data_IF_463789855658
#
_entry.id   IF_463789855658
#
_cell.length_a   1.000
_cell.length_b   1.000
_cell.length_c   1.000
_cell.angle_alpha   90.00
_cell.angle_beta   90.00
_cell.angle_gamma   90.00
#
_symmetry.space_group_name_H-M   'P 1'
#
loop_
_entity.id
_entity.type
_entity.pdbx_description
1 polymer ?
#
# COMPACT_ATOMS: atom_id res chain seq x y z
N UNK A 1 3.65 6.52 -0.63
CA UNK A 1 4.38 5.25 -1.46
C UNK A 1 5.38 4.40 -1.41
N UNK A 2 5.29 3.03 -1.02
CA UNK A 2 5.93 2.26 -0.16
C UNK A 2 6.81 2.64 0.77
N UNK A 3 6.49 3.61 1.97
CA UNK A 3 6.82 4.20 2.68
C UNK A 3 8.71 3.14 3.22
N UNK A 4 10.02 3.95 3.33
CA UNK A 4 11.08 3.25 3.61
C UNK A 4 10.96 2.91 4.92
N UNK A 5 11.48 1.47 5.72
CA UNK A 5 11.95 1.04 6.90
C UNK A 5 12.58 1.88 7.19
N UNK A 6 12.37 2.44 8.37
CA UNK A 6 13.88 2.81 9.00
C UNK A 6 13.82 2.22 10.72
N UNK A 7 14.80 3.15 11.16
CA UNK A 7 15.37 2.43 12.34
C UNK A 7 14.77 3.22 13.20
N UNK A 8 14.52 4.84 13.13
CA UNK A 8 13.21 5.89 13.76
C UNK A 8 12.11 5.92 13.94
N UNK A 9 11.53 5.76 14.66
CA UNK A 9 10.10 5.53 14.49
C UNK A 9 9.11 6.28 14.62
N UNK A 10 10.30 7.80 15.17
CA UNK A 10 9.54 9.19 15.94
C UNK A 10 8.98 9.93 14.82
N UNK A 11 9.17 9.71 13.62
CA UNK A 11 8.67 10.16 12.49
C UNK A 11 8.11 9.57 11.31
N UNK A 12 7.53 8.33 11.13
CA UNK A 12 6.47 7.64 10.60
C UNK A 12 5.54 8.12 10.39
N UNK A 13 5.35 8.00 9.01
CA UNK A 13 3.63 8.48 8.62
C UNK A 13 2.50 7.49 9.56
N UNK A 14 1.56 8.58 10.32
CA UNK A 14 0.55 7.84 10.82
C UNK A 14 -0.62 8.72 9.95
N UNK A 15 -1.71 7.19 10.61
CA UNK A 15 -3.44 7.61 9.97
C UNK A 15 -4.03 9.27 10.57
N UNK A 16 -3.34 9.83 11.23
CA UNK A 16 -3.88 11.31 11.71
C UNK A 16 -3.04 12.37 10.74
N UNK A 17 -1.90 12.29 10.12
CA UNK A 17 -1.30 12.76 9.60
C UNK A 17 -1.59 13.63 8.70
N UNK A 18 -3.00 13.28 8.17
CA UNK A 18 -3.70 14.43 6.95
C UNK A 18 -5.52 14.08 7.22
N UNK A 19 -6.39 14.57 6.59
CA UNK A 19 -7.53 14.01 6.81
C UNK A 19 -8.12 12.72 6.05
N UNK A 20 -7.34 12.19 4.67
CA UNK A 20 -7.25 10.88 4.45
C UNK A 20 -5.66 10.28 4.15
N UNK A 21 -5.36 9.45 5.05
CA UNK A 21 -4.18 9.09 4.87
C UNK A 21 -4.32 7.29 3.76
N UNK A 22 -3.51 6.96 3.04
CA UNK A 22 -3.52 5.98 2.44
C UNK A 22 -1.84 5.53 2.08
N UNK A 23 -1.97 4.20 2.14
CA UNK A 23 -0.15 3.67 1.73
C UNK A 23 -0.85 2.66 0.76
N UNK A 24 0.56 2.38 -0.12
CA UNK A 24 0.83 1.24 -1.02
C UNK A 24 1.64 0.37 -0.53
N UNK A 25 1.78 -0.41 -0.07
CA UNK A 25 3.15 -0.71 0.34
C UNK A 25 3.21 -2.51 -1.07
N UNK A 26 4.69 -1.95 -1.69
CA UNK A 26 4.78 -3.04 -2.56
C UNK A 26 6.14 -4.21 -2.19
N UNK A 27 6.93 -3.47 -1.26
CA UNK A 27 8.78 -3.80 -1.06
C UNK A 27 8.43 -4.05 0.47
N UNK A 28 7.22 -4.12 1.30
CA UNK A 28 7.01 -4.37 2.25
C UNK A 28 7.92 -5.66 3.49
N UNK A 29 8.61 -4.83 4.20
CA UNK A 29 9.65 -6.13 4.84
C UNK A 29 10.80 -5.91 4.48
N UNK A 30 11.24 -5.25 3.28
CA UNK A 30 12.45 -5.11 2.64
C UNK A 30 12.93 -3.61 2.83
N UNK A 31 12.96 -3.10 1.64
CA UNK A 31 13.19 -1.56 1.64
C UNK A 31 11.84 -0.39 2.38
N UNK A 32 10.66 -1.25 2.10
CA UNK A 32 9.53 -0.60 2.84
C UNK A 32 9.17 -0.89 3.85
N UNK A 33 8.28 -0.65 4.78
CA UNK A 33 7.59 -0.73 5.87
C UNK A 33 6.43 -1.72 6.36
N UNK A 34 6.44 -2.25 6.52
CA UNK A 34 5.92 -3.78 6.34
C UNK A 34 4.08 -3.24 7.25
N UNK A 35 4.68 -3.11 8.39
CA UNK A 35 3.00 -2.43 9.24
C UNK A 35 2.17 -1.91 8.49
N UNK A 36 0.88 -1.63 9.17
CA UNK A 36 0.13 -0.57 8.88
C UNK A 36 0.39 1.03 9.34
N UNK A 37 0.18 1.81 8.44
CA UNK A 37 0.41 3.65 8.88
C UNK A 37 -0.51 3.89 8.67
N UNK A 38 -1.37 3.84 7.49
CA UNK A 38 -2.34 5.27 7.63
C UNK A 38 -3.99 4.48 7.98
N UNK A 39 -5.03 5.41 7.60
CA UNK A 39 -6.48 4.92 7.37
C UNK A 39 -6.90 3.93 6.55
N UNK A 40 -5.91 3.73 5.27
CA UNK A 40 -6.09 2.43 4.44
C UNK A 40 -4.93 2.43 4.08
N UNK A 41 -4.41 0.79 4.05
CA UNK A 41 -3.00 0.57 3.35
C UNK A 41 -3.63 -0.71 2.90
N UNK A 42 -3.13 -0.51 1.49
CA UNK A 42 -2.75 -1.36 0.21
C UNK A 42 -1.94 -2.30 0.50
N UNK A 43 -1.90 -3.41 0.17
CA UNK A 43 -0.87 -4.57 -0.34
C UNK A 43 -1.06 -5.29 -1.29
N UNK A 44 -0.79 -4.78 -2.67
CA UNK A 44 -0.99 -5.39 -3.98
C UNK A 44 -0.23 -6.53 -4.27
N UNK A 45 -1.01 -7.51 -4.81
CA UNK A 45 0.19 -8.60 -4.73
C UNK A 45 0.86 -9.32 -3.30
N UNK A 46 0.13 -8.80 -2.36
CA UNK A 46 0.55 -9.24 -1.16
C UNK A 46 1.68 -8.75 -0.38
N UNK A 47 2.03 -7.25 -1.10
CA UNK A 47 2.78 -6.15 -1.10
C UNK A 47 3.99 -6.02 -0.76
N UNK A 48 4.89 -7.25 -1.09
CA UNK A 48 5.84 -8.23 -0.80
C UNK A 48 7.11 -8.00 -2.11
N UNK A 49 6.50 -8.93 -3.20
CA UNK A 49 7.19 -8.59 -4.47
C UNK A 49 6.17 -8.73 -5.38
N UNK A 50 6.37 -7.58 -6.57
CA UNK A 50 5.87 -7.22 -7.25
C UNK A 50 6.08 -7.96 -8.78
N UNK A 51 5.26 -8.48 -9.31
CA UNK A 51 4.95 -8.86 -10.68
C UNK A 51 5.91 -8.39 -11.92
N UNK A 52 6.66 -9.40 -12.35
CA UNK A 52 7.89 -8.60 -13.01
C UNK A 52 8.94 -8.09 -12.78
N UNK A 53 9.46 -7.84 -11.37
CA UNK A 53 10.65 -7.71 -10.64
C UNK A 53 11.40 -8.61 -10.06
N UNK A 54 12.41 -8.45 -10.04
CA UNK A 54 13.81 -9.25 -9.84
C UNK A 54 14.59 -8.60 -8.62
N UNK A 55 14.11 -7.42 -8.00
CA UNK A 55 14.92 -6.43 -6.99
C UNK A 55 14.21 -6.43 -6.57
N UNK A 56 14.42 -5.90 -5.12
CA UNK A 56 14.26 -5.00 -3.80
C UNK A 56 13.59 -4.18 -4.94
N UNK A 57 14.57 -3.35 -5.02
CA UNK A 57 14.69 -1.50 -5.28
C UNK A 57 13.01 -1.60 -6.98
N UNK A 58 12.97 -2.83 -7.64
CA UNK A 58 11.95 -2.70 -8.65
C UNK A 58 11.11 -2.69 -7.58
N UNK A 59 10.34 -3.90 -7.06
CA UNK A 59 9.65 -3.97 -6.01
C UNK A 59 9.05 -2.80 -5.23
N UNK A 60 9.79 -2.17 -4.88
CA UNK A 60 9.34 -0.60 -3.64
C UNK A 60 9.34 0.48 -4.66
N UNK A 61 9.68 0.29 -6.16
CA UNK A 61 9.65 1.79 -7.53
C UNK A 61 7.77 1.09 -7.58
N UNK A 62 7.26 0.42 -7.85
CA UNK A 62 6.04 -0.34 -8.21
C UNK A 62 4.79 0.79 -7.89
N UNK A 63 5.01 0.90 -6.72
CA UNK A 63 4.37 1.85 -5.81
C UNK A 63 3.98 3.15 -6.57
N UNK A 64 4.55 3.52 -7.12
CA UNK A 64 4.57 4.96 -7.40
C UNK A 64 4.13 4.83 -9.25
N UNK A 65 4.36 3.60 -9.95
CA UNK A 65 3.55 3.19 -10.76
C UNK A 65 2.55 3.09 -10.99
N UNK A 66 1.85 2.19 -9.89
CA UNK A 66 0.31 2.15 -9.38
C UNK A 66 -0.62 3.41 -9.30
N UNK A 67 0.63 4.07 -8.81
CA UNK A 67 -0.30 5.27 -7.88
C UNK A 67 -0.34 6.30 -9.49
N UNK A 68 0.95 6.29 -10.13
CA UNK A 68 0.31 6.94 -11.37
C UNK A 68 -0.66 6.32 -12.29
N UNK A 69 -0.51 4.92 -12.60
CA UNK A 69 -1.34 4.14 -13.36
C UNK A 69 -2.84 4.39 -12.79
N UNK A 70 -3.57 4.65 -11.44
CA UNK A 70 -4.29 4.94 -11.03
C UNK A 70 -5.22 6.18 -10.99
N UNK A 71 -4.05 7.03 -11.45
CA UNK A 71 -4.71 8.40 -11.94
C UNK A 71 -5.42 8.71 -13.40
N UNK A 72 -4.66 7.79 -14.75
CA UNK A 72 -4.97 7.82 -15.58
C UNK A 72 -5.65 6.25 -16.13
N UNK A 73 -6.09 5.27 -15.60
CA UNK A 73 -6.77 4.28 -15.81
C UNK A 73 -7.60 3.62 -14.66
N UNK A 74 -7.08 4.34 -13.07
CA UNK A 74 -7.77 3.55 -12.38
C UNK A 74 -7.85 2.02 -12.66
N UNK A 75 -8.74 1.27 -12.40
CA UNK A 75 -9.25 0.20 -11.99
C UNK A 75 -8.22 -0.94 -11.03
N UNK A 76 -7.74 -0.40 -9.94
CA UNK A 76 -6.64 -1.14 -8.92
C UNK A 76 -7.95 -1.08 -7.89
N UNK A 77 -8.56 -2.25 -7.64
CA UNK A 77 -9.55 -2.35 -6.69
C UNK A 77 -8.66 -3.50 -5.12
N UNK A 78 -8.70 -2.39 -4.44
CA UNK A 78 -8.55 -3.63 -3.44
C UNK A 78 -9.93 -3.94 -2.53
N UNK A 79 -9.92 -5.09 -1.48
CA UNK A 79 -10.39 -5.54 -0.91
C UNK A 79 -9.89 -5.99 0.96
N UNK A 80 -10.94 -5.45 1.97
CA UNK A 80 -10.46 -5.20 2.79
C UNK A 80 -10.59 -6.92 3.66
N UNK A 81 -9.05 -6.72 3.83
CA UNK A 81 -8.82 -7.80 5.06
C UNK A 81 -9.24 -7.84 6.59
N UNK A 82 -9.34 -8.78 6.99
CA UNK A 82 -9.24 -8.71 9.01
C UNK A 82 -8.12 -8.19 9.37
N UNK A 83 -6.88 -8.54 9.04
CA UNK A 83 -5.71 -8.36 9.77
C UNK A 83 -4.43 -8.02 8.41
N UNK A 84 -2.88 -7.73 8.66
CA UNK A 84 -2.02 -7.78 7.57
C UNK A 84 -1.94 -9.51 7.59
N UNK A 85 -2.02 -10.20 7.95
CA UNK A 85 -1.25 -11.44 7.76
C UNK A 85 -2.41 -12.36 6.35
N UNK A 86 -3.71 -11.79 6.73
CA UNK A 86 -4.73 -12.35 5.51
C UNK A 86 -4.43 -11.47 4.19
N UNK A 87 -4.19 -9.90 4.28
CA UNK A 87 -3.94 -8.93 3.68
C UNK A 87 -2.26 -9.64 2.57
N UNK A 88 -1.25 -9.94 3.41
CA UNK A 88 -0.05 -10.40 2.62
C UNK A 88 -0.73 -11.76 2.05
N UNK A 89 -1.28 -12.88 2.14
CA UNK A 89 -1.89 -14.06 2.30
C UNK A 89 -2.96 -13.79 0.90
N UNK A 90 -3.61 -12.48 0.63
CA UNK A 90 -4.57 -12.07 -0.22
C UNK A 90 -5.81 -12.87 -0.04
N UNK A 91 -6.53 -12.92 1.44
CA UNK A 91 -7.34 -14.30 1.58
C UNK A 91 -8.37 -13.11 2.31
N UNK A 92 -9.23 -12.75 1.55
CA UNK A 92 -9.86 -11.06 2.08
C UNK A 92 -11.00 -11.21 1.53
N UNK A 93 -12.08 -11.02 2.60
CA UNK A 93 -13.75 -10.88 2.26
C UNK A 93 -14.42 -9.85 2.35
N UNK A 94 -14.03 -8.50 2.76
CA UNK A 94 -14.44 -7.32 3.20
C UNK A 94 -14.88 -6.88 1.87
N UNK A 95 -15.24 -5.41 2.06
CA UNK A 95 -15.68 -4.87 0.99
C UNK A 95 -14.16 -4.11 -0.03
N UNK A 96 -15.23 -3.71 -0.97
CA UNK A 96 -14.01 -3.30 -1.77
C UNK A 96 -13.52 -1.64 -1.96
N UNK A 97 -12.29 -1.18 -2.36
CA UNK A 97 -11.95 0.28 -2.56
C UNK A 97 -10.93 -0.04 -3.29
N UNK A 98 -11.06 1.22 -3.87
CA UNK A 98 -10.06 1.74 -4.93
C UNK A 98 -9.03 2.20 -4.47
N UNK A 99 -7.61 1.65 -5.38
CA UNK A 99 -6.15 2.09 -4.74
C UNK A 99 -6.27 3.26 -5.58
N UNK A 100 -5.42 3.99 -4.80
CA UNK A 100 -4.93 5.68 -5.71
C UNK A 100 -6.20 6.64 -6.21
N UNK A 101 -5.98 7.34 -7.56
CA UNK A 101 -6.83 7.87 -7.67
C UNK A 101 -6.90 9.14 -7.51
N UNK A 102 -7.63 10.55 -7.61
CA UNK A 102 -7.44 11.91 -7.70
C UNK A 102 -8.42 12.18 -6.27
N UNK A 103 -9.25 11.40 -5.43
CA UNK A 103 -10.25 11.77 -5.21
C UNK A 103 -9.67 10.69 -3.46
N UNK A 104 -10.03 11.45 -2.37
CA UNK A 104 -9.89 10.96 -0.72
C UNK A 104 -11.02 10.35 -0.35
N UNK A 105 -10.89 8.90 0.47
CA UNK A 105 -12.23 8.24 0.60
C UNK A 105 -12.69 8.56 1.43
N UNK A 106 -13.08 9.76 1.98
CA UNK A 106 -14.02 10.06 3.14
C UNK A 106 -15.03 9.58 2.89
N UNK A 107 -15.15 7.86 4.28
CA UNK A 107 -16.68 7.52 4.23
C UNK A 107 -16.17 6.76 4.97
#
# INVERSE_FOLDING_TARGET
>A
LDPADRWDTAWLFRPNDGIYTEVMHTNGGDSGWLNPLAQVDFYPNGGRQMPGCMTALCHHYRSYYYMAESLRTGGFTGRRCDNLNAALAGNCNGPTLRMGGFEPKNG
#
